data_IF_509986035288
#
_entry.id   IF_509986035288
#
_cell.length_a   1.000
_cell.length_b   1.000
_cell.length_c   1.000
_cell.angle_alpha   90.00
_cell.angle_beta   90.00
_cell.angle_gamma   90.00
#
_symmetry.space_group_name_H-M   'P 1'
#
loop_
_entity.id
_entity.type
_entity.pdbx_description
1 polymer ?
#
# COMPACT_ATOMS: atom_id res chain seq x y z
N UNK A 1 25.50 -2.96 -17.87
CA UNK A 1 24.90 -4.40 -17.31
C UNK A 1 23.96 -4.11 -17.36
N UNK A 2 22.32 -4.55 -17.64
CA UNK A 2 21.15 -4.27 -17.16
C UNK A 2 20.74 -5.40 -16.10
N UNK A 3 20.39 -5.33 -15.30
CA UNK A 3 20.34 -6.33 -14.21
C UNK A 3 19.03 -6.67 -14.19
N UNK A 4 18.26 -7.66 -14.00
CA UNK A 4 17.39 -8.30 -13.98
C UNK A 4 16.67 -8.21 -12.76
N UNK A 5 15.99 -7.78 -11.92
CA UNK A 5 14.92 -7.96 -10.96
C UNK A 5 13.55 -8.73 -11.13
N UNK A 6 13.22 -9.77 -10.10
CA UNK A 6 12.42 -10.66 -9.69
C UNK A 6 11.83 -9.92 -8.44
N UNK A 7 10.30 -9.52 -9.09
CA UNK A 7 9.66 -8.75 -7.96
C UNK A 7 8.28 -10.17 -7.79
N UNK A 8 7.88 -10.10 -6.51
CA UNK A 8 7.11 -10.61 -5.87
C UNK A 8 6.14 -9.98 -5.33
N UNK A 9 5.12 -10.04 -5.48
CA UNK A 9 4.20 -9.51 -4.62
C UNK A 9 4.21 -7.39 -4.81
N UNK A 10 2.78 -6.76 -5.07
CA UNK A 10 3.24 -5.38 -5.58
C UNK A 10 1.69 -4.68 -4.51
N UNK A 11 1.99 -3.67 -3.84
CA UNK A 11 1.52 -3.13 -3.00
C UNK A 11 1.45 -2.16 -3.56
N UNK A 12 0.38 -1.20 -3.33
CA UNK A 12 -0.03 0.06 -4.47
C UNK A 12 0.70 0.42 -5.69
N UNK A 13 1.09 -0.93 -6.26
CA UNK A 13 0.92 -0.68 -7.76
C UNK A 13 2.96 0.01 -7.55
N UNK A 14 3.20 0.00 -6.72
CA UNK A 14 4.78 0.37 -6.62
C UNK A 14 5.39 -0.30 -7.66
N UNK A 15 5.63 -1.33 -7.60
CA UNK A 15 6.44 -2.43 -8.08
C UNK A 15 6.42 -1.94 -9.92
N UNK A 16 4.85 -2.21 -9.97
CA UNK A 16 4.52 -1.93 -11.55
C UNK A 16 4.54 -0.32 -12.43
N UNK A 17 4.28 0.23 -11.07
CA UNK A 17 5.29 1.69 -11.52
C UNK A 17 6.87 1.96 -11.84
N UNK A 18 7.47 1.29 -10.69
CA UNK A 18 8.63 0.94 -10.87
C UNK A 18 9.58 0.76 -12.22
N UNK A 19 8.87 -0.85 -12.78
CA UNK A 19 8.74 -1.42 -13.58
C UNK A 19 8.82 -0.28 -15.35
N UNK A 20 7.63 0.48 -15.54
CA UNK A 20 8.11 1.76 -16.57
C UNK A 20 8.82 2.28 -16.78
N UNK A 21 9.82 2.88 -15.30
CA UNK A 21 10.49 3.75 -15.69
C UNK A 21 12.17 3.58 -15.02
N UNK A 22 12.33 2.10 -15.56
CA UNK A 22 13.70 1.73 -15.43
C UNK A 22 14.09 1.53 -16.13
N UNK A 23 15.48 2.22 -16.22
CA UNK A 23 16.74 2.62 -17.17
C UNK A 23 17.98 1.40 -16.80
N UNK A 24 18.09 1.02 -16.18
CA UNK A 24 19.44 0.09 -16.14
C UNK A 24 18.76 -1.46 -14.91
N UNK A 25 17.44 -0.94 -15.32
CA UNK A 25 17.51 -2.36 -14.47
C UNK A 25 16.05 -3.10 -15.49
N UNK A 26 15.71 -4.30 -15.55
CA UNK A 26 14.66 -4.92 -15.64
C UNK A 26 13.89 -5.55 -14.43
N UNK A 27 12.94 -5.05 -14.63
CA UNK A 27 11.34 -5.70 -13.45
C UNK A 27 10.94 -6.77 -14.43
N UNK A 28 10.85 -7.77 -13.68
CA UNK A 28 9.66 -8.91 -13.96
C UNK A 28 9.32 -8.95 -12.70
N UNK A 29 7.30 -8.74 -12.61
CA UNK A 29 6.82 -8.73 -11.48
C UNK A 29 5.79 -9.59 -11.49
N UNK A 30 5.70 -10.83 -10.51
CA UNK A 30 4.56 -11.50 -10.49
C UNK A 30 3.92 -11.46 -8.96
N UNK A 31 2.71 -10.37 -9.14
CA UNK A 31 1.58 -10.39 -8.16
C UNK A 31 0.90 -11.43 -7.70
N UNK A 32 -0.14 -11.37 -6.17
CA UNK A 32 -0.82 -12.46 -5.89
C UNK A 32 -1.69 -11.91 -6.97
N UNK A 33 -2.62 -12.87 -6.81
CA UNK A 33 -4.32 -13.19 -7.29
C UNK A 33 -4.74 -11.78 -6.94
N UNK A 34 -6.08 -11.30 -7.13
CA UNK A 34 -6.99 -10.52 -6.74
C UNK A 34 -7.67 -11.01 -5.19
N UNK A 35 -7.55 -10.06 -4.35
CA UNK A 35 -8.15 -10.75 -3.20
C UNK A 35 -9.51 -9.60 -2.75
N UNK A 36 -10.10 -9.61 -1.98
CA UNK A 36 -11.05 -8.56 -1.64
C UNK A 36 -10.70 -7.74 -0.62
N UNK A 37 -9.43 -7.74 -0.72
CA UNK A 37 -8.33 -6.71 0.02
C UNK A 37 -8.15 -5.50 -1.32
N UNK A 38 -8.47 -5.85 -2.04
CA UNK A 38 -8.52 -4.67 -2.74
C UNK A 38 -7.37 -4.29 -4.06
N UNK A 39 -6.21 -4.49 -3.67
CA UNK A 39 -5.41 -4.22 -4.81
C UNK A 39 -5.88 -4.13 -6.53
N UNK A 40 -6.49 -3.33 -6.43
CA UNK A 40 -6.33 -2.61 -8.26
C UNK A 40 -5.25 -2.35 -9.04
N UNK A 41 -4.80 -3.44 -9.10
CA UNK A 41 -3.61 -4.22 -10.12
C UNK A 41 -3.98 -3.35 -11.99
N UNK A 42 -2.99 -2.99 -12.27
CA UNK A 42 -3.01 -3.09 -13.66
C UNK A 42 -3.58 -4.29 -15.03
N UNK A 43 -4.09 -4.28 -15.39
CA UNK A 43 -4.29 -5.58 -16.26
C UNK A 43 -3.36 -6.05 -16.59
N UNK A 44 -1.93 -5.58 -17.35
CA UNK A 44 -1.52 -6.40 -18.11
C UNK A 44 -0.31 -7.01 -16.78
N UNK A 45 -0.45 -6.80 -15.74
CA UNK A 45 0.06 -7.49 -14.49
C UNK A 45 0.29 -9.26 -14.15
N UNK A 46 1.36 -9.57 -14.31
CA UNK A 46 1.24 -11.41 -14.05
C UNK A 46 1.09 -11.71 -13.13
N UNK A 47 -0.09 -12.54 -12.59
CA UNK A 47 -0.40 -12.96 -11.37
C UNK A 47 0.28 -14.34 -11.31
N UNK A 48 -0.28 -15.10 -9.94
CA UNK A 48 0.09 -16.31 -9.75
C UNK A 48 -1.54 -16.73 -9.81
N UNK A 49 -1.29 -18.04 -10.60
CA UNK A 49 -2.74 -18.64 -10.64
C UNK A 49 -3.73 -18.98 -9.40
N UNK A 50 -3.00 -19.02 -8.66
CA UNK A 50 -3.81 -19.68 -6.99
C UNK A 50 -2.92 -19.03 -5.55
N UNK A 51 -3.87 -19.29 -4.79
CA UNK A 51 -2.97 -18.89 -3.47
C UNK A 51 -2.47 -20.02 -2.78
N UNK A 52 -2.09 -21.07 -3.32
CA UNK A 52 -1.45 -22.44 -2.83
C UNK A 52 0.21 -21.84 -3.09
N UNK A 53 0.95 -22.14 -2.16
CA UNK A 53 2.54 -21.62 -1.80
C UNK A 53 2.97 -22.64 -2.43
N UNK A 54 2.85 -24.23 -2.74
CA UNK A 54 3.54 -24.63 -3.57
C UNK A 54 3.64 -24.52 -5.19
N UNK A 55 2.10 -24.19 -5.66
CA UNK A 55 2.03 -23.93 -7.16
C UNK A 55 3.31 -22.38 -6.82
N UNK A 56 2.85 -21.70 -6.61
CA UNK A 56 3.78 -20.40 -6.38
C UNK A 56 5.25 -20.37 -6.47
N UNK A 57 5.69 -21.40 -5.36
CA UNK A 57 6.99 -21.83 -5.49
C UNK A 57 7.33 -22.53 -6.38
N UNK A 58 6.99 -23.30 -6.87
CA UNK A 58 6.97 -24.41 -8.39
C UNK A 58 7.50 -23.10 -9.28
N UNK A 59 6.40 -22.43 -9.56
CA UNK A 59 6.43 -21.25 -10.66
C UNK A 59 8.05 -20.17 -10.63
N UNK A 60 7.84 -20.10 -9.38
CA UNK A 60 9.45 -18.95 -8.88
C UNK A 60 10.50 -19.92 -9.24
N UNK A 61 10.70 -21.21 -8.81
CA UNK A 61 12.05 -21.99 -8.80
C UNK A 61 11.36 -22.48 -10.68
N UNK A 62 10.85 -22.84 -11.37
CA UNK A 62 11.25 -22.53 -12.71
C UNK A 62 11.61 -21.46 -13.62
N UNK A 63 11.45 -19.97 -12.95
CA UNK A 63 12.62 -19.02 -13.50
C UNK A 63 13.15 -18.15 -12.92
N UNK A 64 13.32 -18.72 -11.89
CA UNK A 64 14.56 -17.87 -10.90
C UNK A 64 16.06 -17.62 -11.09
N UNK A 65 16.38 -18.74 -12.22
CA UNK A 65 17.67 -18.60 -12.44
C UNK A 65 17.85 -17.60 -13.70
N UNK A 66 16.75 -16.95 -14.45
CA UNK A 66 17.02 -15.75 -15.29
C UNK A 66 17.06 -13.64 -14.39
N UNK A 67 17.76 -14.43 -13.34
CA UNK A 67 17.21 -13.09 -12.42
C UNK A 67 18.57 -13.12 -11.92
N UNK A 68 19.27 -11.54 -11.54
CA UNK A 68 20.01 -11.27 -10.43
C UNK A 68 19.92 -11.16 -8.90
N UNK A 69 18.23 -10.77 -8.76
CA UNK A 69 18.62 -10.27 -7.48
C UNK A 69 17.16 -10.66 -7.16
N UNK A 70 16.15 -10.64 -6.02
CA UNK A 70 14.84 -10.53 -5.97
C UNK A 70 14.32 -9.40 -4.62
N UNK A 71 13.31 -8.78 -5.07
CA UNK A 71 12.51 -7.87 -4.70
C UNK A 71 11.09 -8.30 -4.07
N UNK A 72 10.67 -8.27 -2.40
CA UNK A 72 9.02 -8.74 -2.14
C UNK A 72 8.04 -7.91 -1.41
N UNK A 73 7.38 -8.04 -1.68
CA UNK A 73 6.03 -7.22 -1.08
C UNK A 73 5.27 -8.41 -0.03
N UNK A 74 4.61 -7.74 0.84
CA UNK A 74 3.53 -8.73 1.34
C UNK A 74 3.84 -10.03 1.87
N UNK A 75 3.09 -10.77 1.23
CA UNK A 75 3.40 -12.43 1.25
C UNK A 75 4.39 -12.65 0.23
N UNK A 76 5.17 -11.74 -0.19
CA UNK A 76 5.82 -12.32 -1.67
C UNK A 76 7.72 -12.99 -0.72
N UNK A 77 7.68 -12.26 0.97
CA UNK A 77 8.59 -12.31 1.49
C UNK A 77 8.92 -14.47 1.76
N UNK A 78 7.80 -14.73 1.81
CA UNK A 78 7.69 -16.32 2.13
C UNK A 78 8.16 -17.39 1.00
N UNK A 79 7.87 -16.63 -0.18
CA UNK A 79 7.96 -17.46 -0.98
C UNK A 79 9.41 -17.35 -1.66
N UNK A 80 10.22 -16.06 -1.71
CA UNK A 80 11.87 -15.54 -1.54
C UNK A 80 12.59 -16.79 -0.51
N UNK A 81 11.99 -17.16 0.55
CA UNK A 81 12.64 -17.97 1.24
C UNK A 81 12.46 -19.19 0.97
N UNK A 82 11.25 -19.75 0.61
CA UNK A 82 11.38 -21.09 0.68
C UNK A 82 11.96 -21.45 -1.11
N UNK A 83 12.05 -20.75 -1.97
CA UNK A 83 12.91 -20.25 -2.73
C UNK A 83 14.12 -20.22 -3.08
N UNK A 84 15.33 -20.35 -1.66
CA UNK A 84 16.18 -19.33 -1.34
C UNK A 84 16.71 -18.77 -2.09
N UNK A 85 15.93 -17.76 -2.03
CA UNK A 85 16.02 -16.02 -2.79
C UNK A 85 17.25 -15.53 -2.58
N UNK A 86 17.85 -14.42 -2.73
CA UNK A 86 18.76 -13.11 -2.37
C UNK A 86 18.03 -12.67 -2.36
N UNK A 87 16.72 -11.88 -1.69
CA UNK A 87 15.67 -10.54 -1.66
C UNK A 87 15.65 -9.87 -0.34
N UNK A 88 15.31 -8.58 -1.38
CA UNK A 88 14.93 -7.54 -0.51
C UNK A 88 13.88 -7.67 0.32
N UNK A 89 13.32 -7.30 1.34
CA UNK A 89 12.08 -6.53 1.78
C UNK A 89 11.39 -5.59 1.47
N UNK A 90 10.27 -5.18 0.93
CA UNK A 90 9.78 -3.74 1.16
C UNK A 90 8.32 -3.80 1.98
N UNK A 91 8.46 -2.94 3.07
CA UNK A 91 7.79 -2.77 3.88
C UNK A 91 6.85 -1.27 3.33
N UNK A 92 5.24 -1.35 3.14
CA UNK A 92 4.78 -0.33 2.79
C UNK A 92 3.63 0.06 3.75
N UNK A 93 3.25 -0.71 4.90
CA UNK A 93 2.35 -0.90 5.48
C UNK A 93 2.32 -1.76 6.81
N UNK A 94 1.61 -2.28 7.24
CA UNK A 94 0.90 -3.24 8.42
C UNK A 94 1.84 -4.56 8.24
N UNK A 95 2.64 -4.82 7.22
CA UNK A 95 3.22 -5.74 6.91
C UNK A 95 4.41 -6.10 8.01
N UNK A 96 4.54 -5.13 8.71
CA UNK A 96 5.87 -4.86 9.69
C UNK A 96 4.98 -3.99 10.69
N UNK A 97 4.33 -3.22 10.63
CA UNK A 97 3.77 -2.95 12.22
C UNK A 97 2.99 -4.26 13.08
N UNK A 98 2.39 -4.93 12.21
CA UNK A 98 1.65 -5.13 12.59
C UNK A 98 2.66 -6.98 13.74
N UNK A 99 2.35 -7.64 14.84
CA UNK A 99 2.98 -8.22 15.62
C UNK A 99 3.65 -9.74 15.06
N UNK A 100 4.24 -9.55 14.09
CA UNK A 100 4.53 -10.78 13.26
C UNK A 100 5.22 -12.04 14.26
N UNK A 101 6.11 -10.78 15.27
CA UNK A 101 7.11 -11.04 15.94
C UNK A 101 6.78 -11.48 17.35
N UNK A 102 6.22 -10.82 17.83
CA UNK A 102 5.38 -10.66 19.20
C UNK A 102 3.97 -11.25 19.66
N UNK A 103 3.95 -11.33 20.66
CA UNK A 103 2.61 -12.78 21.60
C UNK A 103 1.71 -11.46 21.98
N UNK A 104 2.03 -10.58 22.03
CA UNK A 104 0.98 -9.21 22.68
C UNK A 104 2.04 -7.90 22.37
N UNK A 105 0.84 -7.15 21.40
CA UNK A 105 1.09 -5.93 21.50
C UNK A 105 -0.23 -5.10 21.46
N UNK A 106 0.02 -4.15 23.28
CA UNK A 106 -1.93 -3.49 23.18
C UNK A 106 -1.28 -2.28 22.27
N UNK A 107 -1.36 -2.16 21.05
CA UNK A 107 -1.32 -1.22 20.36
C UNK A 107 -2.32 -1.56 19.32
N UNK A 108 -3.36 -0.57 19.32
CA UNK A 108 -4.60 -0.69 18.40
C UNK A 108 -4.54 -0.57 16.97
N UNK A 109 -3.49 -1.17 16.40
CA UNK A 109 -3.28 -1.59 15.43
C UNK A 109 -3.44 -2.71 14.68
N UNK A 110 -3.59 -3.21 15.77
CA UNK A 110 -3.33 -5.50 15.51
C UNK A 110 -5.03 -5.77 15.35
N UNK A 111 -4.76 -6.33 13.84
CA UNK A 111 -5.61 -7.33 13.02
C UNK A 111 -5.58 -8.56 14.25
N UNK A 112 -6.52 -8.86 14.91
CA UNK A 112 -6.79 -10.13 15.39
C UNK A 112 -6.27 -11.35 14.87
N UNK A 113 -6.15 -11.28 13.59
CA UNK A 113 -5.46 -12.34 12.68
C UNK A 113 -4.30 -12.82 12.62
N UNK A 114 -3.65 -12.03 13.02
CA UNK A 114 -1.87 -11.54 12.83
C UNK A 114 -1.39 -11.78 14.51
N UNK A 115 -2.41 -11.75 15.39
CA UNK A 115 -2.19 -11.99 17.00
C UNK A 115 -2.38 -13.21 17.44
N UNK A 116 -3.10 -14.06 16.40
CA UNK A 116 -3.07 -15.56 16.63
C UNK A 116 -2.03 -16.01 16.02
N UNK A 117 -0.98 -15.88 15.74
CA UNK A 117 -0.25 -16.57 15.35
C UNK A 117 0.65 -18.00 16.45
N UNK A 118 0.87 -18.84 15.83
CA UNK A 118 1.55 -19.89 16.93
C UNK A 118 2.95 -19.59 16.72
N UNK A 119 3.76 -20.28 17.80
CA UNK A 119 4.96 -20.33 17.68
C UNK A 119 5.78 -20.58 17.15
N UNK A 120 5.15 -21.34 16.45
CA UNK A 120 6.07 -22.15 14.72
C UNK A 120 5.22 -21.36 13.30
N UNK A 121 4.30 -20.57 13.42
CA UNK A 121 4.21 -19.46 12.65
C UNK A 121 5.08 -18.53 12.31
N UNK A 122 4.91 -17.88 14.04
CA UNK A 122 6.04 -17.33 14.36
C UNK A 122 7.65 -17.15 13.80
N UNK A 123 8.45 -18.35 14.50
CA UNK A 123 9.15 -18.57 13.92
C UNK A 123 9.91 -18.62 12.75
N UNK A 124 8.92 -19.05 11.68
CA UNK A 124 9.12 -19.29 10.73
C UNK A 124 8.69 -17.83 9.83
N UNK A 125 8.49 -16.90 10.12
CA UNK A 125 8.17 -15.68 9.35
C UNK A 125 9.43 -14.81 9.81
N UNK A 126 10.07 -15.21 11.61
CA UNK A 126 11.41 -14.38 12.15
C UNK A 126 12.30 -15.17 11.08
N UNK A 127 12.43 -16.44 10.52
CA UNK A 127 13.45 -16.90 9.47
C UNK A 127 13.20 -16.52 8.55
N UNK A 128 12.09 -16.12 7.71
CA UNK A 128 11.99 -15.21 6.34
C UNK A 128 12.79 -13.75 7.02
N UNK A 129 12.09 -13.16 7.74
CA UNK A 129 12.95 -11.94 8.09
C UNK A 129 14.22 -11.51 8.03
N UNK A 130 14.99 -12.53 8.97
CA UNK A 130 16.29 -12.80 9.26
C UNK A 130 17.21 -13.26 7.79
N UNK A 131 16.38 -13.58 6.60
CA UNK A 131 16.64 -14.46 5.54
C UNK A 131 16.61 -13.41 4.44
N UNK A 132 16.18 -12.17 4.31
CA UNK A 132 16.19 -11.08 3.67
C UNK A 132 17.59 -10.24 3.58
N UNK A 133 18.18 -9.79 2.24
CA UNK A 133 19.82 -9.43 2.52
C UNK A 133 19.41 -7.74 2.85
N UNK A 134 18.84 -7.17 2.68
CA UNK A 134 17.83 -6.03 2.78
C UNK A 134 16.90 -5.64 3.42
N UNK A 135 16.49 -4.53 3.91
CA UNK A 135 14.79 -4.27 4.06
C UNK A 135 14.97 -2.79 4.00
N UNK A 136 14.20 -2.68 3.43
CA UNK A 136 13.36 -1.31 2.98
C UNK A 136 12.03 -1.08 3.33
N UNK A 137 11.57 0.52 4.20
CA UNK A 137 10.24 0.34 4.88
C UNK A 137 10.31 2.40 3.99
N UNK A 138 8.91 2.74 4.24
CA UNK A 138 8.25 3.50 3.76
C UNK A 138 8.75 4.50 5.31
N UNK A 139 9.04 5.40 5.22
CA UNK A 139 8.73 6.66 6.28
C UNK A 139 8.45 6.45 7.63
N UNK A 140 7.12 6.52 7.28
CA UNK A 140 6.63 5.73 8.79
C UNK A 140 6.85 4.60 9.54
N UNK A 141 6.44 3.87 8.34
CA UNK A 141 6.96 2.26 8.50
C UNK A 141 7.96 2.20 8.57
N UNK A 142 8.93 2.80 8.64
CA UNK A 142 10.62 2.88 9.21
C UNK A 142 10.74 3.00 10.32
N UNK A 143 10.11 3.47 11.43
CA UNK A 143 10.05 3.48 12.67
C UNK A 143 9.65 2.21 13.30
N UNK A 144 8.67 1.09 12.41
CA UNK A 144 8.41 0.02 13.30
C UNK A 144 10.03 -0.91 12.72
N UNK A 145 10.44 -0.90 11.57
CA UNK A 145 11.59 -1.62 11.10
C UNK A 145 12.36 -1.71 11.95
N UNK A 146 12.94 -0.19 12.55
CA UNK A 146 14.04 0.12 13.49
C UNK A 146 13.80 -1.26 14.81
N UNK A 147 12.94 -1.65 15.21
CA UNK A 147 12.45 -2.54 16.32
C UNK A 147 13.12 -3.42 16.14
N UNK A 148 13.17 -3.98 14.73
CA UNK A 148 14.15 -5.27 14.50
C UNK A 148 15.07 -5.71 13.71
N UNK A 149 15.66 -4.14 13.18
CA UNK A 149 16.61 -4.50 12.61
C UNK A 149 17.56 -3.47 12.39
N UNK A 150 18.72 -3.01 12.61
CA UNK A 150 19.60 -2.40 12.38
C UNK A 150 19.76 -1.99 11.07
N UNK A 151 19.97 -2.63 10.46
CA UNK A 151 20.50 -2.38 8.89
C UNK A 151 19.35 -2.14 7.98
N UNK A 152 18.15 -1.38 8.13
CA UNK A 152 17.21 -1.40 7.57
C UNK A 152 17.37 0.12 6.65
N UNK A 153 16.86 0.24 5.61
CA UNK A 153 16.90 1.00 4.97
C UNK A 153 15.56 2.33 4.86
N UNK A 154 15.69 3.34 4.85
CA UNK A 154 14.34 4.25 5.03
C UNK A 154 14.04 4.86 3.85
N UNK A 155 12.77 4.29 3.25
CA UNK A 155 12.29 5.11 1.37
C UNK A 155 11.18 6.41 1.58
N UNK A 156 11.30 7.62 1.47
CA UNK A 156 10.79 8.59 1.40
C UNK A 156 10.42 9.22 0.34
N UNK A 157 10.23 8.69 -0.44
CA UNK A 157 9.71 8.70 -2.20
C UNK A 157 8.83 8.13 -2.28
N UNK A 158 7.57 7.93 -3.30
CA UNK A 158 6.45 7.24 -3.53
C UNK A 158 6.37 7.59 -5.11
N UNK A 159 6.74 6.55 -6.02
CA UNK A 159 6.26 7.12 -7.80
C UNK A 159 5.10 6.76 -7.71
N UNK A 160 4.91 8.02 -8.28
CA UNK A 160 3.35 7.76 -9.40
C UNK A 160 3.79 7.53 -10.76
N UNK A 161 2.75 7.03 -11.52
CA UNK A 161 2.93 6.87 -12.46
C UNK A 161 2.40 8.15 -13.37
N UNK A 162 3.01 8.87 -13.59
CA UNK A 162 2.85 10.43 -14.42
C UNK A 162 2.44 9.84 -15.92
N UNK A 163 2.58 8.43 -16.63
CA UNK A 163 1.88 8.35 -17.35
C UNK A 163 0.62 7.85 -17.94
N UNK A 164 0.21 8.22 -16.59
CA UNK A 164 -1.45 8.07 -15.89
C UNK A 164 -2.24 9.07 -15.57
N UNK A 165 -1.38 9.11 -14.55
CA UNK A 165 -1.84 9.95 -13.39
C UNK A 165 -0.98 12.01 -13.92
N UNK A 166 -1.84 12.47 -14.62
CA UNK A 166 -1.23 13.98 -15.24
C UNK A 166 -2.42 14.83 -15.22
N UNK A 167 -1.98 15.87 -15.47
CA UNK A 167 -2.92 16.97 -16.32
C UNK A 167 -3.33 17.28 -17.61
N UNK A 168 -2.99 16.27 -18.55
CA UNK A 168 -3.83 16.24 -19.54
C UNK A 168 -4.48 14.67 -19.79
N UNK A 169 -4.33 13.84 -18.27
CA UNK A 169 -5.51 12.56 -18.62
C UNK A 169 -6.82 13.04 -18.92
N UNK A 170 -7.68 11.94 -19.73
CA UNK A 170 -9.07 12.22 -19.87
C UNK A 170 -9.78 12.86 -18.40
N UNK A 171 -11.26 13.74 -18.79
CA UNK A 171 -12.10 13.90 -17.99
C UNK A 171 -13.16 13.14 -18.22
N UNK A 172 -13.57 12.82 -16.63
CA UNK A 172 -14.91 11.85 -16.91
C UNK A 172 -15.91 12.91 -17.50
N UNK A 173 -16.82 12.24 -18.70
CA UNK A 173 -17.52 12.53 -19.28
C UNK A 173 -19.18 12.38 -18.12
N UNK A 174 -18.95 13.32 -17.91
CA UNK A 174 -20.36 13.39 -16.94
C UNK A 174 -20.76 14.87 -16.49
N UNK A 175 -22.12 15.25 -16.65
CA UNK A 175 -22.32 16.62 -16.22
C UNK A 175 -22.22 16.87 -14.74
N UNK A 176 -22.17 17.47 -14.46
CA UNK A 176 -21.81 18.08 -12.93
C UNK A 176 -22.65 19.46 -12.77
N UNK A 177 -23.34 19.01 -11.44
CA UNK A 177 -24.67 19.67 -11.47
C UNK A 177 -24.00 21.04 -9.53
N UNK A 178 -23.09 19.86 -9.35
CA UNK A 178 -22.52 20.70 -7.79
C UNK A 178 -20.91 20.38 -7.70
N UNK A 179 -20.52 21.16 -6.75
CA UNK A 179 -19.12 21.04 -6.47
C UNK A 179 -19.10 19.45 -5.87
N UNK A 180 -18.24 18.95 -6.33
CA UNK A 180 -18.28 17.17 -6.71
C UNK A 180 -16.91 16.96 -5.96
N UNK A 181 -16.57 16.27 -4.98
CA UNK A 181 -15.93 15.70 -4.20
C UNK A 181 -15.73 14.59 -5.08
N UNK A 182 -14.27 14.00 -5.01
CA UNK A 182 -14.25 12.17 -5.09
C UNK A 182 -13.53 11.69 -3.82
N UNK A 183 -14.13 10.81 -3.24
CA UNK A 183 -13.29 9.79 -2.28
C UNK A 183 -12.90 8.42 -2.54
N UNK A 184 -11.93 7.95 -3.20
CA UNK A 184 -11.13 6.75 -3.68
C UNK A 184 -10.87 5.76 -2.93
N UNK A 185 -11.05 6.14 -1.15
CA UNK A 185 -10.14 5.43 0.05
C UNK A 185 -11.07 4.51 -0.01
N UNK A 186 -10.56 3.30 0.73
CA UNK A 186 -11.30 2.05 1.12
C UNK A 186 -12.43 3.03 2.45
N UNK A 187 -13.44 2.45 2.34
CA UNK A 187 -14.63 3.19 3.97
C UNK A 187 -14.00 2.04 5.16
N UNK A 188 -12.81 2.55 6.19
CA UNK A 188 -12.82 2.26 7.09
C UNK A 188 -12.16 3.03 8.44
N UNK A 189 -11.99 2.64 9.31
CA UNK A 189 -11.98 3.62 10.82
C UNK A 189 -11.09 4.13 10.26
N UNK A 190 -9.49 3.18 9.65
CA UNK A 190 -7.85 4.00 9.90
C UNK A 190 -7.72 5.00 8.48
N UNK A 191 -8.87 5.09 7.55
CA UNK A 191 -8.88 5.79 6.72
C UNK A 191 -9.81 7.11 7.41
N UNK A 192 -10.45 6.81 8.50
CA UNK A 192 -11.14 8.00 9.44
C UNK A 192 -12.35 8.41 8.32
N UNK A 193 -13.08 7.31 8.08
CA UNK A 193 -14.42 7.54 7.92
C UNK A 193 -15.70 8.03 8.36
N UNK A 194 -15.29 7.57 9.44
CA UNK A 194 -16.40 7.64 11.00
C UNK A 194 -16.02 9.83 10.89
N UNK A 195 -15.45 9.70 11.21
CA UNK A 195 -14.31 11.53 11.07
C UNK A 195 -15.05 12.20 10.25
N UNK A 196 -14.87 11.85 8.86
CA UNK A 196 -15.79 12.20 7.61
C UNK A 196 -17.44 12.60 7.91
N UNK A 197 -17.88 11.46 8.48
CA UNK A 197 -18.95 11.12 8.35
C UNK A 197 -19.78 12.22 9.23
N UNK A 198 -18.81 12.44 10.63
CA UNK A 198 -19.32 13.27 11.42
C UNK A 198 -19.12 14.85 11.42
N UNK A 199 -17.98 14.76 10.21
CA UNK A 199 -17.48 16.03 9.97
C UNK A 199 -18.53 16.60 8.74
N UNK A 200 -19.37 16.07 8.27
CA UNK A 200 -20.54 16.44 7.18
C UNK A 200 -21.60 16.73 7.36
N UNK A 201 -21.78 16.66 8.84
CA UNK A 201 -22.74 17.36 9.73
C UNK A 201 -22.54 18.74 10.36
N UNK A 202 -21.55 19.20 10.14
CA UNK A 202 -21.03 20.82 10.81
C UNK A 202 -20.87 21.24 9.24
N UNK A 203 -21.04 20.86 7.93
CA UNK A 203 -20.52 21.38 6.83
C UNK A 203 -22.01 22.36 6.52
N UNK A 204 -21.39 23.64 5.91
CA UNK A 204 -22.47 24.78 5.50
C UNK A 204 -23.02 24.46 4.14
N UNK A 205 -21.93 24.21 3.09
CA UNK A 205 -22.08 24.13 1.93
C UNK A 205 -22.51 23.47 1.46
N UNK A 206 -22.73 23.82 0.17
CA UNK A 206 -24.06 22.43 -0.98
C UNK A 206 -22.78 21.47 -2.00
N UNK A 207 -22.43 20.23 -1.66
CA UNK A 207 -21.77 19.44 -1.93
C UNK A 207 -22.27 18.14 -2.51
N UNK A 208 -21.71 17.51 -3.25
CA UNK A 208 -21.51 15.81 -3.50
C UNK A 208 -20.50 15.19 -2.77
N UNK A 209 -20.44 14.06 -2.82
CA UNK A 209 -19.26 13.39 -2.75
C UNK A 209 -19.27 12.08 -3.13
N UNK A 210 -18.29 11.48 -4.50
CA UNK A 210 -18.55 10.37 -5.23
C UNK A 210 -17.37 9.41 -4.47
N UNK A 211 -18.16 8.54 -3.70
CA UNK A 211 -17.45 7.40 -2.43
C UNK A 211 -17.22 6.24 -2.97
N UNK A 212 -16.01 5.59 -3.20
CA UNK A 212 -16.41 3.92 -3.86
C UNK A 212 -16.56 3.24 -3.29
N UNK A 213 -17.75 2.27 -3.77
CA UNK A 213 -17.97 1.22 -2.97
C UNK A 213 -17.29 0.16 -2.31
N UNK A 214 -16.52 0.33 -1.28
CA UNK A 214 -15.23 -0.16 -1.04
C UNK A 214 -15.18 0.11 0.51
N UNK A 215 -15.30 -1.38 0.92
CA UNK A 215 -14.92 -1.56 2.35
C UNK A 215 -14.05 -2.51 3.29
N UNK A 216 -13.59 -2.21 3.99
CA UNK A 216 -12.80 -3.19 4.84
C UNK A 216 -13.61 -4.41 5.01
N UNK A 217 -13.42 -5.66 5.01
CA UNK A 217 -14.41 -6.98 5.46
C UNK A 217 -13.70 -7.97 5.63
N UNK A 218 -12.55 -7.75 6.22
CA UNK A 218 -11.71 -8.90 6.55
C UNK A 218 -11.24 -9.43 8.21
N UNK A 219 -12.16 -8.64 8.72
CA UNK A 219 -12.33 -8.85 10.02
C UNK A 219 -13.84 -8.58 11.12
N UNK A 220 -14.37 -9.43 11.94
CA UNK A 220 -15.71 -8.95 12.47
C UNK A 220 -15.77 -7.64 13.05
N UNK A 221 -14.67 -6.60 13.14
CA UNK A 221 -14.69 -5.82 13.78
C UNK A 221 -15.01 -4.52 12.38
N UNK A 222 -14.31 -4.68 11.01
CA UNK A 222 -14.77 -4.13 10.09
C UNK A 222 -15.60 -4.30 9.20
N UNK A 223 -16.33 -5.60 9.17
CA UNK A 223 -17.54 -5.99 8.82
C UNK A 223 -18.81 -5.07 9.96
N UNK A 224 -18.34 -5.46 11.12
CA UNK A 224 -19.71 -3.93 12.26
C UNK A 224 -19.73 -3.14 11.94
N UNK A 225 -18.39 -2.34 11.59
CA UNK A 225 -17.71 -0.81 11.16
C UNK A 225 -18.77 -0.42 9.93
N UNK A 226 -18.67 -1.26 8.83
CA UNK A 226 -19.48 -1.22 7.71
C UNK A 226 -21.03 -1.47 7.70
N UNK A 227 -21.41 -2.27 8.53
CA UNK A 227 -22.92 -2.26 9.09
C UNK A 227 -22.88 -1.08 9.60
N UNK A 228 -22.35 -0.76 10.42
CA UNK A 228 -22.82 0.97 11.28
C UNK A 228 -22.50 2.28 9.99
N UNK A 229 -22.12 2.31 9.14
CA UNK A 229 -21.71 3.13 8.29
C UNK A 229 -22.80 3.18 6.82
N UNK A 230 -23.17 2.26 6.81
CA UNK A 230 -24.60 1.73 6.08
C UNK A 230 -25.43 2.13 6.31
N UNK A 231 -25.62 1.93 7.48
CA UNK A 231 -26.92 2.51 8.28
C UNK A 231 -27.08 4.12 8.46
N UNK A 232 -25.82 4.82 8.75
CA UNK A 232 -25.80 6.25 8.49
C UNK A 232 -25.23 7.06 7.48
N UNK A 233 -25.57 6.63 6.60
CA UNK A 233 -24.58 7.47 5.04
C UNK A 233 -25.18 8.66 4.94
N UNK A 234 -24.22 9.68 4.93
CA UNK A 234 -25.21 11.26 5.03
C UNK A 234 -25.60 11.35 3.19
N UNK A 235 -26.18 12.17 3.02
CA UNK A 235 -26.87 12.46 1.62
C UNK A 235 -25.98 12.77 1.16
N UNK A 236 -25.06 13.83 1.05
CA UNK A 236 -24.19 13.65 0.43
C UNK A 236 -23.32 13.29 -0.32
N UNK A 237 -23.53 11.91 0.25
CA UNK A 237 -22.31 10.36 -0.47
C UNK A 237 -23.53 10.13 -1.33
N UNK A 238 -22.74 9.77 -2.58
CA UNK A 238 -23.36 9.11 -3.71
C UNK A 238 -22.21 7.87 -3.56
N UNK A 239 -22.22 6.33 -3.39
CA UNK A 239 -21.33 5.43 -3.92
C UNK A 239 -21.36 5.23 -5.09
N UNK A 240 -20.11 4.67 -5.55
CA UNK A 240 -20.12 4.28 -7.23
C UNK A 240 -19.23 3.08 -6.71
N UNK A 241 -19.41 2.04 -8.18
CA UNK A 241 -19.11 1.11 -8.21
C UNK A 241 -17.38 1.28 -8.09
N UNK A 242 -16.31 0.03 -7.83
CA UNK A 242 -15.15 0.02 -8.37
C UNK A 242 -14.53 0.56 -9.16
N UNK A 243 -13.55 0.99 -9.57
CA UNK A 243 -12.89 1.92 -10.48
C UNK A 243 -11.60 1.03 -11.08
N UNK A 244 -11.53 1.08 -12.01
CA UNK A 244 -10.45 0.66 -12.74
C UNK A 244 -9.19 1.47 -12.44
N UNK A 245 -7.54 0.93 -12.28
CA UNK A 245 -6.99 1.82 -12.17
C UNK A 245 -6.48 2.71 -13.74
N UNK A 246 -6.76 2.31 -14.73
CA UNK A 246 -6.61 3.00 -15.74
C UNK A 246 -7.41 4.35 -15.67
N UNK A 247 -8.74 4.19 -15.62
CA UNK A 247 -9.95 4.92 -15.04
C UNK A 247 -9.48 5.82 -14.28
N UNK A 248 -8.79 5.67 -12.74
CA UNK A 248 -9.12 6.49 -12.05
C UNK A 248 -8.95 8.36 -12.00
N UNK A 249 -7.57 8.51 -13.03
CA UNK A 249 -7.04 9.97 -13.46
C UNK A 249 -7.97 10.75 -13.63
N UNK A 250 -9.28 9.86 -14.60
CA UNK A 250 -10.50 10.73 -14.79
C UNK A 250 -11.33 10.86 -14.08
N UNK A 251 -11.24 10.58 -12.99
CA UNK A 251 -12.19 10.67 -11.60
C UNK A 251 -11.38 12.27 -11.27
N UNK A 252 -10.08 11.75 -10.62
CA UNK A 252 -9.44 12.82 -10.02
C UNK A 252 -9.70 14.12 -10.83
N UNK A 253 -9.22 14.00 -12.59
CA UNK A 253 -9.72 15.43 -13.12
C UNK A 253 -11.24 15.70 -12.68
N UNK A 254 -12.11 15.16 -12.55
CA UNK A 254 -13.51 15.37 -12.73
C UNK A 254 -14.13 15.67 -11.32
N UNK A 255 -13.44 15.64 -10.86
CA UNK A 255 -13.30 16.57 -9.22
C UNK A 255 -13.11 17.61 -8.83
N UNK A 256 -13.60 18.40 -8.56
CA UNK A 256 -13.07 19.74 -7.84
C UNK A 256 -11.97 19.37 -6.51
N UNK A 257 -12.03 18.73 -5.72
CA UNK A 257 -11.27 18.31 -4.89
C UNK A 257 -11.21 17.03 -4.43
N UNK A 258 -10.38 16.28 -4.02
CA UNK A 258 -10.29 14.95 -3.13
C UNK A 258 -10.47 14.59 -1.79
N UNK A 259 -11.19 13.63 -1.57
CA UNK A 259 -11.01 13.50 0.19
C UNK A 259 -10.24 12.25 0.36
N UNK A 260 -9.14 12.31 0.90
CA UNK A 260 -8.39 11.47 1.35
C UNK A 260 -8.06 11.03 3.29
N UNK A 261 -7.32 10.62 3.55
CA UNK A 261 -7.21 9.87 4.85
C UNK A 261 -7.22 11.24 5.81
N UNK A 262 -8.32 10.75 6.81
CA UNK A 262 -8.55 11.46 7.97
C UNK A 262 -8.15 11.32 9.20
N UNK A 263 -7.42 10.00 9.59
CA UNK A 263 -7.19 9.08 10.83
C UNK A 263 -5.32 9.77 11.08
N UNK A 264 -4.67 8.79 9.75
CA UNK A 264 -3.58 8.57 10.17
C UNK A 264 -2.50 9.57 10.22
N UNK A 265 -2.93 10.69 9.58
CA UNK A 265 -2.01 12.02 9.32
C UNK A 265 -0.35 12.17 8.46
N UNK A 266 -0.76 11.16 7.57
CA UNK A 266 0.27 11.06 6.52
C UNK A 266 -0.55 10.93 5.10
N UNK A 267 0.56 11.51 4.42
CA UNK A 267 -0.14 11.19 2.86
C UNK A 267 0.05 10.35 2.08
N UNK A 268 -0.76 9.46 1.67
CA UNK A 268 -1.26 8.13 0.63
C UNK A 268 -1.04 8.78 -1.11
N UNK A 269 -0.65 7.27 -1.45
CA UNK A 269 -1.32 7.55 -3.16
C UNK A 269 -1.94 8.18 -3.42
N UNK A 270 -3.07 8.15 -3.43
CA UNK A 270 -4.45 8.74 -3.47
C UNK A 270 -4.35 10.37 -3.38
N UNK A 271 -3.35 10.76 -2.51
CA UNK A 271 -3.35 12.30 -2.49
C UNK A 271 -2.08 12.89 -3.85
N UNK A 272 -1.11 11.68 -3.58
CA UNK A 272 0.24 11.97 -5.00
C UNK A 272 -0.67 12.26 -6.14
N UNK A 273 -1.62 11.05 -6.26
CA UNK A 273 -1.91 11.02 -7.93
C UNK A 273 -2.85 12.25 -8.18
N UNK A 274 -3.94 12.49 -7.50
CA UNK A 274 -5.02 13.57 -7.63
C UNK A 274 -4.29 14.97 -7.64
N UNK A 275 -3.30 15.74 -6.98
CA UNK A 275 -2.71 16.35 -7.18
C UNK A 275 -1.53 16.69 -8.65
N UNK A 276 -1.07 15.30 -8.59
CA UNK A 276 -0.41 15.20 -10.15
C UNK A 276 -1.71 15.59 -11.49
N UNK A 277 -2.70 14.71 -11.18
CA UNK A 277 -3.96 15.35 -12.21
C UNK A 277 -4.34 16.67 -11.67
N UNK A 278 -3.43 17.67 -11.19
CA UNK A 278 -4.07 18.87 -10.97
C UNK A 278 -5.40 19.08 -10.16
N UNK A 279 -6.01 18.33 -8.99
CA UNK A 279 -6.82 17.86 -8.49
C UNK A 279 -6.66 18.25 -6.83
N UNK A 280 -6.63 19.49 -5.95
CA UNK A 280 -6.68 19.24 -5.25
C UNK A 280 -7.32 18.47 -3.97
N UNK A 281 -6.28 17.92 -2.55
CA UNK A 281 -6.66 16.99 -1.71
C UNK A 281 -6.80 17.73 -0.05
N UNK A 282 -7.54 17.36 0.18
CA UNK A 282 -8.21 17.83 1.55
C UNK A 282 -8.14 16.19 2.51
N UNK A 283 -7.05 15.98 3.35
CA UNK A 283 -6.75 15.22 4.44
C UNK A 283 -6.14 15.24 5.77
N UNK A 284 -5.96 14.75 6.58
CA UNK A 284 -5.76 15.07 7.48
C UNK A 284 -3.85 14.91 7.90
N UNK A 285 -3.07 16.08 8.30
CA UNK A 285 -1.61 16.03 7.89
C UNK A 285 -1.33 16.44 9.17
N UNK A 286 -0.62 15.52 10.40
CA UNK A 286 0.31 15.30 11.65
C UNK A 286 1.89 15.86 10.82
N UNK A 287 1.45 17.26 11.78
CA UNK A 287 2.72 18.36 11.39
C UNK A 287 3.86 18.28 12.20
N UNK A 288 3.75 16.94 13.23
CA UNK A 288 4.98 16.08 13.57
C UNK A 288 5.69 15.36 12.97
N UNK A 289 4.86 15.05 11.40
CA UNK A 289 5.36 13.44 10.86
C UNK A 289 6.06 14.22 9.70
N UNK A 290 7.43 14.66 9.75
CA UNK A 290 8.50 14.92 8.87
C UNK A 290 9.44 13.94 7.90
N UNK A 291 9.16 14.19 6.83
CA UNK A 291 9.79 13.20 5.57
C UNK A 291 11.14 13.80 5.27
N UNK A 292 12.52 13.39 5.10
CA UNK A 292 13.69 13.66 4.46
C UNK A 292 14.31 13.16 3.11
N UNK A 293 13.51 13.71 2.71
CA UNK A 293 14.03 13.57 0.56
C UNK A 293 15.24 14.40 0.64
N UNK A 294 16.08 13.87 -0.16
CA UNK A 294 18.03 14.62 -0.44
C UNK A 294 18.28 15.37 0.67
N UNK A 295 18.35 14.87 1.96
CA UNK A 295 18.12 15.95 3.08
C UNK A 295 17.42 16.81 3.24
N UNK A 296 16.60 17.51 2.46
CA UNK A 296 15.40 18.49 2.81
C UNK A 296 14.44 17.91 3.50
N UNK A 297 14.31 18.05 4.67
CA UNK A 297 12.83 18.30 5.53
C UNK A 297 11.94 18.50 5.33
N UNK A 298 11.07 17.85 5.02
CA UNK A 298 9.16 18.12 4.67
C UNK A 298 8.27 17.94 5.30
N UNK A 299 7.50 19.09 5.70
CA UNK A 299 5.82 18.38 6.36
C UNK A 299 5.06 18.21 5.23
N UNK A 300 4.13 17.92 5.13
CA UNK A 300 3.23 17.46 4.46
C UNK A 300 1.96 18.83 4.23
N UNK A 301 2.02 19.18 3.24
CA UNK A 301 1.09 20.61 3.30
C UNK A 301 -0.17 20.21 3.46
N UNK A 302 -0.66 19.28 3.37
CA UNK A 302 -2.35 19.11 3.42
C UNK A 302 -2.96 19.11 4.44
N UNK A 303 -4.38 19.86 4.35
CA UNK A 303 -5.27 20.53 5.63
C UNK A 303 -6.48 19.31 5.72
N UNK A 304 -6.90 19.14 6.86
CA UNK A 304 -6.78 20.30 7.90
C UNK A 304 -5.19 19.54 8.85
N UNK A 305 -5.02 20.25 9.60
CA UNK A 305 -3.67 19.85 10.39
C UNK A 305 -4.42 19.06 12.04
N UNK A 306 -5.50 19.01 12.24
CA UNK A 306 -6.20 18.50 13.20
C UNK A 306 -7.20 17.85 12.57
N UNK A 307 -7.73 16.55 12.89
CA UNK A 307 -8.20 15.04 12.41
C UNK A 307 -9.84 15.12 13.36
N UNK A 308 -10.05 16.73 13.78
CA UNK A 308 -11.37 17.09 14.57
C UNK A 308 -12.15 17.24 13.21
N UNK A 309 -13.81 16.24 13.62
CA UNK A 309 -14.87 16.77 12.55
C UNK A 309 -14.63 18.02 12.34
N UNK A 310 -14.91 19.05 13.29
CA UNK A 310 -14.90 20.73 13.01
C UNK A 310 -14.20 21.03 12.29
N UNK A 311 -12.92 20.84 12.53
CA UNK A 311 -11.84 21.27 11.81
C UNK A 311 -11.95 20.82 10.44
N UNK A 312 -11.81 19.65 10.08
CA UNK A 312 -12.41 18.83 8.88
C UNK A 312 -13.22 19.60 8.15
N UNK A 313 -14.89 20.33 8.71
CA UNK A 313 -15.44 20.56 7.82
C UNK A 313 -15.55 22.00 7.20
N UNK A 314 -14.65 22.97 8.21
CA UNK A 314 -14.15 24.00 7.80
C UNK A 314 -13.32 24.11 6.63
N UNK A 315 -12.53 23.01 6.69
CA UNK A 315 -11.87 23.05 5.73
C UNK A 315 -12.96 22.75 4.24
N UNK A 316 -13.69 21.50 4.26
CA UNK A 316 -14.59 21.34 2.88
C UNK A 316 -14.74 22.57 3.43
N UNK A 317 -15.76 23.03 3.78
CA UNK A 317 -17.11 24.63 3.35
C UNK A 317 -15.68 25.34 2.19
N UNK A 318 -14.49 25.61 3.37
CA UNK A 318 -13.75 26.81 2.57
C UNK A 318 -13.46 26.39 1.09
N UNK A 319 -12.98 24.80 1.28
CA UNK A 319 -12.88 24.40 -0.71
C UNK A 319 -13.73 24.37 -1.19
N UNK A 320 -14.61 24.65 -1.08
CA UNK A 320 -15.98 25.16 -1.85
C UNK A 320 -16.56 26.23 -1.98
N UNK A 321 -16.42 27.38 -1.05
CA UNK A 321 -16.69 28.39 -1.25
C UNK A 321 -15.28 28.94 -1.66
N UNK A 322 -14.26 28.60 -1.88
CA UNK A 322 -13.16 30.03 -2.20
C UNK A 322 -12.48 29.07 -3.79
N UNK A 323 -12.66 29.44 -4.85
CA UNK A 323 -11.78 29.19 -5.91
C UNK A 323 -9.86 29.46 -5.37
N UNK A 324 -9.88 30.77 -4.96
CA UNK A 324 -8.39 31.24 -4.80
C UNK A 324 -8.12 30.10 -3.81
N UNK A 325 -8.55 30.19 -2.95
CA UNK A 325 -7.75 29.14 -2.33
C UNK A 325 -7.63 26.99 -2.48
N UNK A 326 -8.47 27.29 -3.65
CA UNK A 326 -8.30 25.65 -3.92
C UNK A 326 -6.88 25.96 -4.88
N UNK A 327 -6.72 26.85 -5.42
CA UNK A 327 -5.84 27.34 -6.72
C UNK A 327 -4.57 27.08 -5.78
N UNK A 328 -4.11 27.87 -4.33
CA UNK A 328 -3.38 28.27 -3.73
C UNK A 328 -3.31 26.82 -2.91
N UNK A 329 -4.13 25.82 -2.52
CA UNK A 329 -3.76 24.76 -1.71
C UNK A 329 -3.30 23.77 -3.19
N UNK A 330 -4.50 24.02 -4.40
CA UNK A 330 -3.11 22.62 -5.55
C UNK A 330 -1.78 23.38 -5.78
N UNK A 331 -1.36 24.31 -5.48
CA UNK A 331 0.50 24.75 -5.83
C UNK A 331 1.02 24.57 -4.63
N UNK A 332 1.23 24.93 -3.88
CA UNK A 332 1.71 24.03 -2.35
C UNK A 332 1.71 22.81 -2.28
N UNK A 333 0.75 21.85 -2.68
CA UNK A 333 0.46 20.22 -2.78
C UNK A 333 1.46 20.03 -3.76
N UNK A 334 1.46 20.65 -4.65
CA UNK A 334 1.98 20.25 -6.01
C UNK A 334 3.47 20.18 -5.63
N UNK A 335 3.67 21.25 -5.15
CA UNK A 335 5.26 21.30 -4.81
C UNK A 335 6.01 20.82 -4.08
N UNK A 336 5.07 20.17 -2.72
CA UNK A 336 5.63 19.42 -1.87
C UNK A 336 5.58 17.77 -3.40
N UNK A 337 4.61 17.46 -3.91
CA UNK A 337 4.11 16.22 -4.21
C UNK A 337 5.35 15.85 -5.33
N UNK A 338 5.66 16.86 -6.44
CA UNK A 338 6.99 16.93 -7.44
C UNK A 338 8.50 16.67 -6.63
N UNK A 339 8.51 17.32 -4.95
CA UNK A 339 9.83 16.52 -4.79
C UNK A 339 9.71 14.95 -3.78
N UNK A 340 8.61 14.75 -3.61
CA UNK A 340 8.52 13.14 -3.04
C UNK A 340 8.05 12.07 -4.23
N UNK A 341 7.62 12.40 -5.18
CA UNK A 341 6.71 11.34 -5.95
C UNK A 341 7.11 11.35 -7.41
N UNK A 342 8.21 12.12 -7.69
CA UNK A 342 9.19 12.10 -8.82
C UNK A 342 9.80 10.59 -9.47
N UNK A 343 9.03 9.63 -10.02
CA UNK A 343 9.22 8.30 -10.17
C UNK A 343 10.60 8.34 -10.98
N UNK A 344 10.97 9.15 -11.51
CA UNK A 344 12.55 8.67 -12.32
C UNK A 344 13.83 9.05 -10.96
N UNK A 345 13.61 10.51 -10.03
CA UNK A 345 14.85 9.75 -8.98
C UNK A 345 14.04 8.79 -8.08
N UNK A 346 12.64 8.59 -7.70
CA UNK A 346 12.42 7.11 -6.61
C UNK A 346 12.90 6.10 -7.31
N UNK A 347 12.93 5.81 -8.93
CA UNK A 347 13.73 4.82 -9.51
C UNK A 347 15.33 4.40 -9.55
N UNK A 348 15.78 5.56 -9.33
CA UNK A 348 17.38 5.24 -9.54
C UNK A 348 17.99 5.51 -8.06
N UNK A 349 17.19 5.54 -7.40
CA UNK A 349 17.22 5.45 -5.74
C UNK A 349 17.77 3.59 -5.88
N UNK A 350 16.34 3.00 -6.36
CA UNK A 350 15.86 1.33 -6.28
C UNK A 350 17.00 0.72 -7.74
N UNK A 351 17.50 1.58 -8.55
CA UNK A 351 18.47 1.33 -9.23
C UNK A 351 20.01 0.81 -8.92
N UNK A 352 20.08 1.93 -7.80
CA UNK A 352 21.56 1.94 -7.10
C UNK A 352 21.80 0.67 -5.98
N UNK A 353 20.41 0.73 -5.43
CA UNK A 353 20.12 -0.05 -4.62
C UNK A 353 20.55 -1.51 -5.29
N UNK A 354 19.51 -2.28 -6.16
CA UNK A 354 19.78 -3.60 -6.68
C UNK A 354 21.23 -3.75 -7.37
N UNK A 355 21.70 -2.48 -8.23
CA UNK A 355 23.00 -2.63 -8.70
C UNK A 355 24.37 -3.35 -7.45
N UNK A 356 24.09 -2.28 -6.19
CA UNK A 356 25.32 -2.35 -5.26
C UNK A 356 24.85 -3.84 -4.99
N UNK A 357 23.41 -4.58 -4.43
CA UNK A 357 23.20 -5.85 -3.81
C UNK A 357 23.45 -6.91 -5.36
N UNK A 358 23.40 -6.80 -6.18
CA UNK A 358 23.89 -7.98 -7.43
C UNK A 358 25.06 -7.64 -7.33
N UNK A 359 26.04 -6.64 -7.18
CA UNK A 359 27.79 -7.01 -7.22
C UNK A 359 27.98 -7.66 -6.01
N UNK A 360 27.06 -7.81 -5.21
CA UNK A 360 27.82 -8.49 -3.54
C UNK A 360 27.40 -10.09 -3.86
N UNK A 361 26.42 -10.03 -4.40
CA UNK A 361 25.83 -11.29 -4.58
C UNK A 361 25.83 -12.08 -6.04
N UNK A 362 27.21 -12.93 -6.18
CA UNK A 362 27.13 -13.67 -7.20
C UNK A 362 25.90 -14.23 -8.22
N UNK A 363 24.67 -14.34 -7.39
CA UNK A 363 23.85 -15.66 -7.86
C UNK A 363 22.28 -15.11 -7.33
N UNK A 364 20.94 -15.18 -7.40
CA UNK A 364 20.07 -14.72 -7.13
C UNK A 364 19.22 -15.80 -6.25
N UNK A 365 20.51 -17.34 -6.08
CA UNK A 365 20.16 -18.17 -5.23
C UNK A 365 21.31 -17.85 -4.12
N UNK A 366 21.03 -18.56 -3.03
CA UNK A 366 21.62 -18.67 -1.24
C UNK A 366 22.12 -20.32 -1.54
N UNK A 367 22.42 -20.73 -2.23
CA UNK A 367 22.90 -22.31 -2.63
C UNK A 367 22.56 -23.07 -1.36
N UNK A 368 21.31 -23.27 -0.96
CA UNK A 368 21.13 -23.82 0.10
C UNK A 368 20.86 -25.32 -0.59
N UNK A 369 21.70 -26.66 0.47
CA UNK A 369 21.06 -27.79 0.06
C UNK A 369 19.62 -27.69 -0.15
N UNK A 370 19.69 -29.16 -0.86
CA UNK A 370 18.03 -29.85 -1.33
C UNK A 370 17.12 -29.99 0.02
N UNK A 371 18.10 -30.24 1.09
CA UNK A 371 17.33 -31.02 2.43
C UNK A 371 17.09 -29.85 3.31
N UNK A 372 17.98 -28.77 3.26
CA UNK A 372 17.40 -27.53 3.60
C UNK A 372 16.25 -27.30 3.40
N UNK A 373 16.41 -27.05 2.13
CA UNK A 373 14.59 -26.34 0.72
C UNK A 373 13.85 -27.44 1.53
N UNK A 374 13.78 -28.58 1.57
CA UNK A 374 12.45 -29.63 1.66
C UNK A 374 12.06 -29.47 3.52
N UNK A 375 13.23 -28.91 4.49
CA UNK A 375 12.65 -28.96 5.58
C UNK A 375 12.15 -27.20 6.22
N UNK A 376 12.68 -26.58 5.58
CA UNK A 376 12.01 -24.97 4.81
C UNK A 376 10.43 -24.89 4.76
N UNK A 377 10.56 -26.13 3.65
CA UNK A 377 8.68 -26.67 3.34
C UNK A 377 8.09 -27.30 4.60
N UNK A 378 8.73 -28.08 4.96
CA UNK A 378 8.05 -28.98 6.33
C UNK A 378 7.63 -27.86 7.27
N UNK A 379 8.81 -27.07 7.54
CA UNK A 379 8.36 -26.44 8.30
C UNK A 379 7.39 -25.09 8.75
N UNK A 380 7.46 -24.78 6.77
CA UNK A 380 5.93 -24.04 6.63
C UNK A 380 4.90 -24.63 6.62
N UNK A 381 4.66 -25.89 6.53
CA UNK A 381 3.67 -26.76 6.33
C UNK A 381 3.07 -27.05 7.60
N UNK A 382 3.79 -27.20 8.62
CA UNK A 382 3.87 -27.54 9.85
C UNK A 382 3.31 -26.20 10.72
N UNK A 383 3.84 -25.37 10.46
CA UNK A 383 3.34 -24.09 10.85
C UNK A 383 2.09 -23.03 10.51
N UNK A 384 1.69 -23.77 9.45
CA UNK A 384 0.14 -22.93 8.70
C UNK A 384 -0.91 -24.35 8.90
N UNK A 385 -0.39 -25.74 9.93
CA UNK A 385 -1.27 -26.38 9.91
C UNK A 385 -2.06 -27.43 9.13
N UNK A 386 -1.15 -27.24 7.61
CA UNK A 386 -1.44 -27.59 6.61
C UNK A 386 -1.74 -28.87 6.65
N UNK A 387 -0.98 -29.43 6.94
CA UNK A 387 -1.05 -31.24 7.62
C UNK A 387 -2.33 -31.76 7.82
N UNK A 388 -3.07 -30.85 8.87
CA UNK A 388 -4.03 -31.02 9.48
C UNK A 388 -5.48 -30.41 9.11
N UNK A 389 -5.19 -30.01 8.21
CA UNK A 389 -6.41 -29.28 6.98
C UNK A 389 -7.72 -30.45 7.48
N UNK A 390 -7.33 -31.56 7.44
CA UNK A 390 -8.56 -32.78 7.41
C UNK A 390 -8.93 -32.60 9.04
N UNK A 391 -8.16 -32.67 10.45
CA UNK A 391 -8.76 -32.31 11.68
C UNK A 391 -9.27 -30.98 11.78
N UNK A 392 -8.54 -29.65 10.96
CA UNK A 392 -9.56 -28.68 11.08
C UNK A 392 -11.15 -28.72 10.58
N UNK A 393 -11.44 -29.39 9.55
CA UNK A 393 -12.66 -29.15 8.90
C UNK A 393 -13.52 -29.79 10.22
N UNK A 394 -13.17 -31.02 11.10
CA UNK A 394 -13.89 -31.62 11.98
C UNK A 394 -14.08 -30.60 13.27
N UNK A 395 -13.10 -29.73 13.51
CA UNK A 395 -13.18 -28.39 14.67
C UNK A 395 -13.35 -27.11 14.47
N UNK A 396 -14.10 -26.78 13.22
CA UNK A 396 -15.24 -25.60 13.12
C UNK A 396 -14.14 -24.16 13.09
N UNK A 397 -12.97 -24.81 12.58
CA UNK A 397 -12.31 -22.87 12.67
C UNK A 397 -11.34 -22.87 11.12
N UNK A 398 -11.82 -21.40 10.78
CA UNK A 398 -11.53 -20.51 9.79
C UNK A 398 -10.64 -21.09 8.86
N UNK A 399 -11.04 -20.80 7.25
CA UNK A 399 -10.33 -21.03 6.18
C UNK A 399 -9.00 -20.09 6.20
N UNK A 400 -7.92 -20.86 5.83
CA UNK A 400 -7.16 -19.90 5.73
C UNK A 400 -6.34 -20.22 4.12
N UNK A 401 -6.40 -19.36 3.71
CA UNK A 401 -6.30 -18.88 2.83
C UNK A 401 -4.99 -18.98 2.18
#
# INVERSE_FOLDING_TARGET
MVINVLAIGDTGNIMSTMKKFTKNTQIHLINFPKDGAGTFTYDDVETFENYKVKDQVKKINSIKNNFDIAITMGTGERIAYLCDLNYITFYVGRDIDAPRFKKNSNEDWSDESIHNLNFLERRFYWNTFNSAIRHVAYGWVFEFLKKYTDHGLKMDMEPIDTSIFNHNAPVLKKNKKKFTFFSPMRMEKFKGTDLLFEALKFCKTDFEILAVDWFGETTKEEIKFKDELLKNIPSQIKLISPIKRSEMSSYYRFADAVLGNFYLGIYELVALESVMCGTPVIQYSDQNKKIIVNGEKLVSPFLPVSNSPKEIAKIIDRIVESNEFRTEQLEIQHEFVNKIADPEKCVEWWEDLFINLSKNHKSITKNSSKFKLKLRMLNFLIANRLYFYKLKKLFGSHEIT
#
